data_IF_273475794675
#
_entry.id   IF_273475794675
#
_cell.length_a   1.000
_cell.length_b   1.000
_cell.length_c   1.000
_cell.angle_alpha   90.00
_cell.angle_beta   90.00
_cell.angle_gamma   90.00
#
_symmetry.space_group_name_H-M   'P 1'
#
loop_
_entity.id
_entity.type
_entity.pdbx_description
1 polymer ?
#
# COMPACT_ATOMS: atom_id res chain seq x y z
N UNK A 1 20.66 -1.01 -13.98
CA UNK A 1 21.03 -1.35 -13.27
C UNK A 1 20.35 -2.34 -12.68
N UNK A 2 21.12 -3.60 -12.46
CA UNK A 2 20.56 -4.57 -11.89
C UNK A 2 19.55 -4.84 -10.54
N UNK A 3 18.95 -5.19 -10.69
CA UNK A 3 18.33 -5.47 -8.90
C UNK A 3 19.33 -5.80 -7.76
N UNK A 4 19.35 -5.10 -6.90
CA UNK A 4 20.20 -5.84 -5.85
C UNK A 4 19.35 -6.95 -5.15
N UNK A 5 20.29 -7.78 -5.49
CA UNK A 5 19.91 -9.49 -4.66
C UNK A 5 19.21 -9.37 -3.42
N UNK A 6 19.42 -8.06 -2.77
CA UNK A 6 19.36 -8.11 -1.27
C UNK A 6 18.32 -7.78 -0.78
N UNK A 7 17.58 -6.75 -1.17
CA UNK A 7 16.15 -6.19 -1.29
C UNK A 7 15.16 -7.23 -2.34
N UNK A 8 15.52 -8.34 -3.10
CA UNK A 8 14.98 -9.14 -3.49
C UNK A 8 14.59 -10.61 -2.17
N UNK A 9 16.01 -10.54 -1.71
CA UNK A 9 15.69 -11.68 -0.75
C UNK A 9 14.80 -11.31 0.75
N UNK A 10 14.88 -10.03 0.73
CA UNK A 10 14.29 -9.91 1.79
C UNK A 10 12.92 -9.68 1.80
N UNK A 11 12.52 -9.17 0.54
CA UNK A 11 11.09 -9.45 0.13
C UNK A 11 10.44 -10.54 -0.09
N UNK A 12 10.97 -11.60 -0.71
CA UNK A 12 11.08 -13.11 -0.41
C UNK A 12 11.04 -13.39 0.76
N UNK A 13 11.67 -13.30 2.00
CA UNK A 13 11.78 -13.73 3.39
C UNK A 13 10.23 -13.24 3.75
N UNK A 14 9.47 -12.06 3.91
CA UNK A 14 9.02 -11.70 4.21
C UNK A 14 7.41 -12.59 3.37
N UNK A 15 7.52 -12.47 2.33
CA UNK A 15 6.15 -13.41 1.70
C UNK A 15 6.73 -15.20 2.23
N UNK A 16 7.28 -15.88 2.23
CA UNK A 16 7.65 -17.15 2.55
C UNK A 16 6.94 -16.60 4.44
N UNK A 17 7.51 -16.07 5.38
CA UNK A 17 6.92 -15.33 6.30
C UNK A 17 6.00 -16.10 7.05
N UNK A 18 5.07 -14.62 5.85
CA UNK A 18 3.25 -14.59 6.22
C UNK A 18 2.67 -15.53 5.46
N UNK A 19 3.49 -16.58 4.79
CA UNK A 19 2.49 -18.11 4.15
C UNK A 19 2.71 -18.93 4.76
N UNK A 20 3.56 -18.98 6.14
CA UNK A 20 3.43 -19.88 7.68
C UNK A 20 2.27 -19.17 8.32
N UNK A 21 1.88 -18.16 8.24
CA UNK A 21 0.76 -17.58 9.00
C UNK A 21 1.76 -17.02 10.64
N UNK A 22 3.07 -16.60 9.85
CA UNK A 22 3.99 -16.12 10.79
C UNK A 22 3.99 -14.22 10.69
N UNK A 23 4.21 -13.63 11.45
CA UNK A 23 5.18 -12.06 10.90
C UNK A 23 6.12 -11.88 11.31
N UNK A 24 7.39 -13.14 12.06
CA UNK A 24 8.52 -12.78 11.80
C UNK A 24 9.03 -14.60 12.49
N UNK A 25 10.24 -14.79 12.32
CA UNK A 25 10.97 -15.79 12.60
C UNK A 25 12.28 -15.41 13.26
N UNK A 26 12.58 -17.53 13.97
CA UNK A 26 13.25 -16.70 15.24
C UNK A 26 14.69 -16.37 14.70
N UNK A 27 15.56 -16.07 15.30
CA UNK A 27 17.09 -15.59 14.79
C UNK A 27 17.40 -17.15 14.32
N UNK A 28 18.22 -16.56 13.44
CA UNK A 28 19.27 -17.56 13.04
C UNK A 28 20.41 -18.53 13.85
N UNK A 29 20.69 -19.56 14.50
CA UNK A 29 21.77 -20.55 15.14
C UNK A 29 23.18 -19.83 15.10
N UNK A 30 23.40 -19.29 13.65
CA UNK A 30 24.76 -18.56 13.25
C UNK A 30 24.41 -17.25 12.95
N UNK A 31 24.46 -15.82 13.64
CA UNK A 31 24.11 -14.72 13.68
C UNK A 31 24.89 -14.07 13.31
N UNK A 32 25.11 -13.67 12.36
CA UNK A 32 25.81 -12.43 12.16
C UNK A 32 26.78 -12.83 10.82
N UNK A 33 26.72 -14.24 10.18
CA UNK A 33 27.70 -15.15 9.27
C UNK A 33 26.72 -14.72 7.83
N UNK A 34 25.15 -14.48 8.09
CA UNK A 34 24.29 -14.24 6.94
C UNK A 34 23.76 -13.01 6.50
N UNK A 35 24.00 -12.29 7.72
CA UNK A 35 23.36 -11.07 7.70
C UNK A 35 23.94 -10.08 6.23
N UNK A 36 22.48 -9.68 5.57
CA UNK A 36 21.76 -9.05 4.94
C UNK A 36 21.39 -7.46 5.52
N UNK A 37 21.75 -6.36 4.41
CA UNK A 37 21.36 -5.34 4.74
C UNK A 37 20.30 -4.53 5.18
N UNK A 38 19.57 -5.42 4.58
CA UNK A 38 17.75 -5.44 4.57
C UNK A 38 16.59 -6.49 5.37
N UNK A 39 17.21 -7.34 6.33
CA UNK A 39 17.13 -8.06 6.68
C UNK A 39 17.96 -8.05 8.55
N UNK A 40 16.77 -8.37 9.24
CA UNK A 40 16.95 -7.77 10.78
C UNK A 40 17.42 -9.21 11.08
N UNK A 41 18.28 -9.40 12.07
CA UNK A 41 18.40 -11.34 12.13
C UNK A 41 18.60 -10.80 13.74
N UNK A 42 17.95 -10.07 14.60
CA UNK A 42 17.63 -9.49 16.21
C UNK A 42 16.87 -8.60 16.39
N UNK A 43 16.00 -8.67 17.08
CA UNK A 43 15.30 -9.82 17.88
C UNK A 43 14.80 -10.91 17.47
N UNK A 44 13.99 -10.66 16.60
CA UNK A 44 13.71 -11.83 15.14
C UNK A 44 13.93 -11.60 13.86
N UNK A 45 14.11 -12.76 12.77
CA UNK A 45 14.51 -12.74 11.75
C UNK A 45 13.71 -12.46 11.22
N UNK A 46 13.60 -10.85 10.14
CA UNK A 46 12.69 -10.08 9.55
C UNK A 46 13.03 -9.33 8.41
N UNK A 47 12.14 -8.91 7.46
CA UNK A 47 12.39 -7.95 6.50
C UNK A 47 12.80 -6.64 7.29
N UNK A 48 13.53 -5.62 6.69
CA UNK A 48 13.54 -4.47 7.31
C UNK A 48 12.37 -3.64 6.71
N UNK A 49 11.63 -4.35 5.35
CA UNK A 49 10.80 -3.14 5.16
C UNK A 49 9.28 -3.49 5.38
N UNK A 50 8.11 -2.29 5.23
CA UNK A 50 6.75 -2.75 5.91
C UNK A 50 5.91 -4.24 5.26
N UNK A 51 4.97 -4.40 5.93
CA UNK A 51 4.54 -5.74 5.47
C UNK A 51 3.87 -5.69 4.20
N UNK A 52 3.17 -4.98 3.36
CA UNK A 52 2.34 -4.68 1.93
C UNK A 52 2.82 -5.61 1.34
N UNK A 53 4.23 -5.74 0.60
CA UNK A 53 4.55 -5.87 -0.24
C UNK A 53 4.99 -7.72 -0.06
N UNK A 54 5.41 -7.98 1.07
CA UNK A 54 5.14 -9.55 1.58
C UNK A 54 3.94 -9.67 1.62
N UNK A 55 3.17 -9.50 1.60
CA UNK A 55 1.39 -9.69 1.95
C UNK A 55 0.85 -10.13 0.48
N UNK A 56 1.76 -8.80 -0.52
CA UNK A 56 1.22 -8.98 -1.89
C UNK A 56 2.15 -10.18 -2.45
N UNK A 57 2.66 -10.29 -2.11
CA UNK A 57 3.99 -11.87 -3.17
C UNK A 57 3.46 -13.14 -2.23
N UNK A 58 3.31 -13.26 -1.02
CA UNK A 58 2.17 -14.54 -0.17
C UNK A 58 1.18 -14.55 -0.67
N UNK A 59 0.42 -13.70 -1.28
CA UNK A 59 -0.83 -14.01 -1.89
C UNK A 59 -0.64 -14.53 -3.78
N UNK A 60 0.02 -13.90 -3.52
CA UNK A 60 0.64 -14.29 -5.36
C UNK A 60 0.91 -15.59 -5.25
N UNK A 61 2.17 -15.85 -4.72
CA UNK A 61 2.60 -17.24 -4.13
C UNK A 61 1.42 -17.97 -4.13
N UNK A 62 0.21 -18.18 -2.98
CA UNK A 62 -0.30 -19.31 -2.72
C UNK A 62 -1.90 -19.14 -3.52
N UNK A 63 -1.73 -18.25 -4.64
CA UNK A 63 -2.69 -18.16 -5.75
C UNK A 63 -2.11 -18.61 -7.13
N UNK A 64 -0.90 -18.82 -7.15
CA UNK A 64 -0.27 -18.52 -8.80
C UNK A 64 0.84 -20.07 -8.38
N UNK A 65 1.12 -20.19 -7.19
CA UNK A 65 2.89 -21.39 -6.80
C UNK A 65 3.55 -20.48 -6.79
N UNK A 66 3.81 -18.97 -7.43
CA UNK A 66 4.99 -18.52 -7.12
C UNK A 66 5.00 -16.95 -7.34
N UNK A 67 5.91 -16.27 -6.57
CA UNK A 67 5.48 -15.10 -6.10
C UNK A 67 5.79 -13.87 -7.03
N UNK A 68 5.56 -14.24 -8.41
CA UNK A 68 5.31 -13.65 -9.95
C UNK A 68 3.93 -13.47 -9.71
N UNK A 69 3.20 -14.39 -9.26
CA UNK A 69 1.41 -14.07 -9.36
C UNK A 69 1.38 -12.81 -8.50
N UNK A 70 1.76 -12.37 -7.70
CA UNK A 70 2.00 -11.02 -6.77
C UNK A 70 2.13 -9.82 -7.89
N UNK A 71 2.98 -10.02 -8.16
CA UNK A 71 3.66 -8.38 -9.20
C UNK A 71 2.79 -8.50 -10.65
N UNK A 72 2.29 -9.63 -10.90
CA UNK A 72 0.97 -9.56 -12.14
C UNK A 72 -0.09 -8.88 -11.80
N UNK A 73 -0.65 -9.20 -10.28
CA UNK A 73 -1.66 -9.01 -9.48
C UNK A 73 -1.76 -7.24 -9.76
N UNK A 74 -0.44 -6.76 -9.00
CA UNK A 74 -0.32 -5.56 -8.68
C UNK A 74 -0.02 -4.75 -9.91
N UNK A 75 0.57 -5.07 -10.78
CA UNK A 75 0.62 -4.99 -12.10
C UNK A 75 -0.71 -4.31 -12.76
N UNK A 76 -1.86 -5.33 -12.73
CA UNK A 76 -3.00 -5.02 -13.37
C UNK A 76 -3.66 -4.18 -12.67
N UNK A 77 -3.63 -4.24 -11.04
CA UNK A 77 -4.12 -3.58 -10.51
C UNK A 77 -3.93 -1.84 -10.66
N UNK A 78 -2.64 -1.73 -10.86
CA UNK A 78 -1.81 -0.31 -11.01
C UNK A 78 -2.36 0.49 -12.54
N UNK A 79 -2.87 -0.73 -13.46
CA UNK A 79 -3.22 0.22 -14.59
C UNK A 79 -4.45 -0.14 -14.77
N UNK A 80 -5.73 -0.60 -13.70
CA UNK A 80 -7.18 -0.63 -13.76
C UNK A 80 -7.26 0.72 -12.54
N UNK A 81 -6.37 0.74 -11.65
CA UNK A 81 -6.68 1.65 -10.51
C UNK A 81 -6.60 3.36 -11.26
N UNK A 82 -5.30 2.98 -12.07
CA UNK A 82 -4.76 4.28 -13.25
C UNK A 82 -6.63 5.01 -13.58
N UNK A 83 -6.92 3.92 -14.28
CA UNK A 83 -8.52 4.64 -15.31
C UNK A 83 -9.12 5.09 -14.43
N UNK A 84 -9.37 4.03 -12.98
CA UNK A 84 -10.67 4.32 -11.88
C UNK A 84 -10.10 5.64 -11.25
N UNK A 85 -8.66 6.05 -10.79
CA UNK A 85 -8.21 7.29 -9.97
C UNK A 85 -8.11 8.07 -10.97
N UNK A 86 -7.98 8.35 -12.65
CA UNK A 86 -8.50 9.33 -13.64
C UNK A 86 -9.88 10.09 -14.01
N UNK A 87 -10.95 8.60 -13.92
CA UNK A 87 -12.40 9.30 -14.04
C UNK A 87 -13.20 10.55 -13.47
N UNK A 88 -12.46 10.69 -12.16
CA UNK A 88 -13.32 11.95 -11.61
C UNK A 88 -12.51 13.62 -12.23
N UNK A 89 -11.28 13.55 -12.76
CA UNK A 89 -10.50 14.38 -13.22
C UNK A 89 -10.46 14.64 -14.67
N UNK A 90 -10.79 13.91 -15.46
CA UNK A 90 -10.56 13.78 -16.64
C UNK A 90 -11.87 12.99 -17.16
N UNK A 91 -12.54 13.52 -18.80
CA UNK A 91 -13.30 13.33 -19.60
C UNK A 91 -12.64 11.83 -20.30
N UNK A 92 -13.73 11.12 -21.14
CA UNK A 92 -13.45 10.18 -21.99
C UNK A 92 -12.86 10.85 -23.48
N UNK A 93 -11.39 9.75 -23.56
CA UNK A 93 -10.65 8.38 -23.85
C UNK A 93 -9.91 8.45 -22.86
N UNK A 94 -9.49 9.74 -22.45
CA UNK A 94 -7.97 9.84 -21.59
C UNK A 94 -8.05 9.03 -20.41
N UNK A 95 -8.71 8.47 -19.65
CA UNK A 95 -9.05 7.69 -18.22
C UNK A 95 -8.25 6.34 -19.20
N UNK A 96 -8.89 5.98 -19.86
CA UNK A 96 -8.29 4.65 -20.71
C UNK A 96 -6.79 4.83 -20.88
N UNK A 97 -6.50 5.91 -21.78
CA UNK A 97 -5.68 5.94 -22.56
C UNK A 97 -4.53 5.97 -21.65
N UNK A 98 -4.64 6.65 -20.06
CA UNK A 98 -3.93 6.68 -18.99
C UNK A 98 -3.29 5.30 -18.69
N UNK A 99 -4.77 4.66 -18.00
CA UNK A 99 -4.12 3.04 -17.77
C UNK A 99 -3.40 1.84 -19.06
N UNK A 100 -3.91 2.36 -20.09
CA UNK A 100 -2.93 1.66 -21.25
C UNK A 100 -1.89 2.16 -21.29
N UNK A 101 -1.24 3.34 -21.01
CA UNK A 101 0.09 3.96 -20.55
C UNK A 101 0.77 3.37 -20.10
N UNK A 102 0.03 3.19 -18.49
CA UNK A 102 0.35 2.06 -17.50
C UNK A 102 0.93 0.96 -17.32
N UNK A 103 0.12 0.55 -18.00
CA UNK A 103 0.29 -1.18 -18.63
C UNK A 103 1.23 -1.52 -19.48
N UNK A 104 1.61 -0.30 -20.60
CA UNK A 104 2.64 -0.59 -21.57
C UNK A 104 3.72 -0.49 -20.74
N UNK A 105 4.01 0.19 -20.33
CA UNK A 105 5.26 1.18 -19.66
C UNK A 105 5.37 0.92 -18.19
N UNK A 106 5.04 0.84 -17.33
CA UNK A 106 5.73 1.19 -15.79
C UNK A 106 4.97 -0.06 -14.97
N UNK A 107 3.58 -0.46 -15.66
CA UNK A 107 3.36 -1.93 -15.09
C UNK A 107 3.95 -3.41 -15.77
N UNK A 108 4.42 -3.02 -16.44
CA UNK A 108 4.79 -4.82 -17.13
C UNK A 108 5.98 -4.31 -17.86
N UNK A 109 6.60 -3.30 -18.07
CA UNK A 109 7.82 -2.56 -18.87
C UNK A 109 9.00 -2.28 -17.75
N UNK A 110 9.07 -1.92 -16.40
CA UNK A 110 9.61 -1.50 -15.67
C UNK A 110 10.69 -2.03 -14.77
N UNK A 111 11.54 -1.68 -14.03
CA UNK A 111 11.66 -2.82 -13.05
C UNK A 111 10.84 -3.03 -11.78
N UNK A 112 9.72 -1.95 -11.42
CA UNK A 112 8.98 -2.47 -10.63
C UNK A 112 8.09 -4.03 -11.05
N UNK A 113 8.56 -3.98 -11.85
CA UNK A 113 7.85 -5.62 -12.78
C UNK A 113 8.58 -6.58 -12.85
N UNK A 114 10.13 -5.82 -12.82
CA UNK A 114 10.84 -6.94 -12.77
C UNK A 114 11.86 -7.35 -11.38
N UNK A 115 11.24 -7.00 -10.54
CA UNK A 115 12.01 -6.96 -8.93
C UNK A 115 10.95 -7.07 -8.27
N UNK A 116 10.66 -7.82 -7.52
CA UNK A 116 9.89 -8.10 -5.72
C UNK A 116 9.68 -6.79 -5.12
N UNK A 117 10.17 -5.94 -5.49
CA UNK A 117 10.33 -4.38 -4.53
C UNK A 117 9.06 -3.80 -4.34
N UNK A 118 8.26 -2.98 -3.70
CA UNK A 118 7.14 -2.74 -3.61
C UNK A 118 6.17 -1.88 -4.15
N UNK A 119 7.15 -0.93 -5.46
CA UNK A 119 7.03 0.21 -6.12
C UNK A 119 5.17 0.25 -6.79
N UNK A 120 4.69 -0.86 -7.13
CA UNK A 120 3.06 -0.96 -7.39
C UNK A 120 2.18 -0.75 -6.10
N UNK A 121 2.32 -1.69 -5.08
CA UNK A 121 1.75 -1.06 -3.73
C UNK A 121 1.22 0.24 -3.96
N UNK A 122 2.64 0.50 -3.53
CA UNK A 122 2.29 2.07 -3.20
C UNK A 122 1.91 3.11 -3.58
N UNK A 123 2.24 2.65 -5.16
CA UNK A 123 1.22 3.54 -6.48
C UNK A 123 0.47 3.62 -6.26
N UNK A 124 -0.45 1.75 -6.20
CA UNK A 124 -2.21 1.80 -6.07
C UNK A 124 -2.73 2.54 -4.68
N UNK A 125 -1.97 2.47 -3.83
CA UNK A 125 -2.40 3.21 -2.71
C UNK A 125 -2.43 4.44 -2.66
N UNK A 126 -1.92 5.58 -3.67
CA UNK A 126 -1.60 6.53 -3.97
C UNK A 126 -2.77 7.02 -5.19
N UNK A 127 -3.28 5.60 -6.12
CA UNK A 127 -4.20 6.19 -6.92
C UNK A 127 -5.58 5.50 -6.22
N UNK A 128 -5.56 5.12 -5.68
CA UNK A 128 -6.81 4.93 -4.45
C UNK A 128 -6.61 6.30 -3.74
N UNK A 129 -5.82 7.20 -3.04
CA UNK A 129 -5.99 8.26 -2.69
C UNK A 129 -6.51 9.46 -3.31
N UNK A 130 -5.99 9.52 -4.73
CA UNK A 130 -6.20 11.20 -5.15
C UNK A 130 -7.45 10.44 -6.11
N UNK A 131 -7.64 9.17 -6.62
CA UNK A 131 -9.29 8.87 -7.48
C UNK A 131 -10.39 9.37 -6.33
N UNK A 132 -10.27 9.13 -4.49
CA UNK A 132 -11.14 8.92 -3.70
C UNK A 132 -11.27 10.37 -3.34
N UNK A 133 -10.54 11.05 -3.03
CA UNK A 133 -10.60 12.76 -3.33
C UNK A 133 -11.25 13.16 -4.45
N UNK A 134 -10.77 12.49 -5.66
CA UNK A 134 -11.52 13.46 -6.64
C UNK A 134 -13.17 13.57 -6.75
N UNK A 135 -13.45 12.43 -6.42
CA UNK A 135 -15.39 11.73 -6.14
C UNK A 135 -15.97 12.70 -4.90
N UNK A 136 -14.80 12.49 -4.16
CA UNK A 136 -15.28 13.14 -2.74
C UNK A 136 -15.49 14.40 -2.72
N UNK A 137 -14.86 15.33 -3.64
CA UNK A 137 -15.29 16.59 -4.23
C UNK A 137 -16.47 16.75 -4.86
N UNK A 138 -17.44 15.79 -4.85
CA UNK A 138 -18.50 16.06 -6.14
C UNK A 138 -19.75 15.23 -5.41
N UNK A 139 -19.66 13.94 -3.97
CA UNK A 139 -20.31 13.65 -3.28
C UNK A 139 -19.92 12.74 -2.07
N UNK A 140 -20.92 12.57 -1.25
CA UNK A 140 -20.02 12.10 0.09
C UNK A 140 -20.06 10.47 -0.96
N UNK A 141 -19.68 9.29 -0.75
CA UNK A 141 -19.35 7.89 -1.14
C UNK A 141 -18.94 7.13 0.05
N UNK A 142 -19.69 5.65 0.57
CA UNK A 142 -19.02 4.62 0.76
C UNK A 142 -17.74 4.27 0.57
N UNK A 143 -17.91 3.89 -0.85
CA UNK A 143 -17.22 3.37 -1.40
C UNK A 143 -15.89 4.32 -1.43
N UNK A 144 -15.96 5.50 -1.98
CA UNK A 144 -14.68 6.52 -1.96
C UNK A 144 -14.12 6.64 -0.93
N UNK A 145 -14.85 6.73 0.48
CA UNK A 145 -14.24 6.78 1.91
C UNK A 145 -13.35 5.49 1.95
N UNK A 146 -14.02 4.27 1.67
CA UNK A 146 -13.58 2.89 2.34
C UNK A 146 -11.83 3.15 1.19
N UNK A 147 -12.24 3.41 -0.15
CA UNK A 147 -10.83 3.31 -1.06
C UNK A 147 -9.83 4.22 -0.35
N UNK A 148 -10.43 5.56 0.11
CA UNK A 148 -9.52 6.66 0.72
C UNK A 148 -8.10 5.95 1.99
N UNK A 149 -9.75 4.89 2.92
CA UNK A 149 -9.13 4.40 3.77
C UNK A 149 -7.63 3.00 3.86
N UNK A 150 -7.84 2.79 2.16
CA UNK A 150 -7.68 1.40 1.92
C UNK A 150 -6.16 2.02 1.40
N UNK A 151 -6.38 3.74 0.48
CA UNK A 151 -4.97 3.72 -0.02
C UNK A 151 -4.30 4.32 1.46
N UNK A 152 -4.56 5.17 2.17
CA UNK A 152 -3.66 5.34 3.39
C UNK A 152 -3.28 4.58 4.20
N UNK A 153 -4.05 3.06 4.14
CA UNK A 153 -3.33 1.86 4.72
C UNK A 153 -2.26 1.32 4.15
N UNK A 154 -2.29 1.24 3.21
CA UNK A 154 -1.50 0.56 1.49
C UNK A 154 -0.07 1.39 1.82
N UNK A 155 -0.52 2.25 2.20
CA UNK A 155 0.64 3.60 1.89
C UNK A 155 1.71 3.74 3.40
N UNK A 156 0.82 3.49 4.50
CA UNK A 156 0.90 2.92 5.99
C UNK A 156 2.07 1.99 5.83
N UNK A 157 1.42 1.21 5.03
CA UNK A 157 2.24 -0.41 5.13
C UNK A 157 3.09 -0.72 4.37
N UNK A 158 3.18 0.12 3.30
CA UNK A 158 3.98 0.23 2.12
C UNK A 158 5.29 1.05 1.86
N UNK A 159 4.72 2.17 2.35
CA UNK A 159 6.07 3.80 2.80
C UNK A 159 5.55 4.86 3.65
N UNK A 160 5.40 4.44 4.53
CA UNK A 160 5.26 5.02 6.18
C UNK A 160 5.23 6.41 6.13
N UNK A 161 5.79 7.13 5.34
CA UNK A 161 6.50 8.50 5.53
C UNK A 161 5.60 9.03 4.33
N UNK A 162 5.63 8.69 3.27
CA UNK A 162 5.31 8.99 2.14
C UNK A 162 3.46 8.96 2.64
N UNK A 163 3.08 7.92 3.19
CA UNK A 163 1.74 8.15 3.45
C UNK A 163 1.55 8.70 4.40
N UNK A 164 2.09 9.23 5.44
CA UNK A 164 2.05 10.39 6.61
C UNK A 164 1.43 11.52 5.80
N UNK A 165 2.48 12.06 4.82
CA UNK A 165 2.13 13.43 4.30
C UNK A 165 1.21 13.26 3.10
N UNK A 166 1.01 12.07 2.56
CA UNK A 166 -0.34 12.27 1.57
C UNK A 166 -1.56 11.97 2.58
N UNK A 167 -1.48 11.77 3.55
CA UNK A 167 -2.50 11.53 4.53
C UNK A 167 -2.87 12.93 5.16
N UNK A 168 -1.75 13.59 5.92
CA UNK A 168 -1.98 15.16 6.12
C UNK A 168 -2.45 16.08 4.97
N UNK A 169 -2.13 16.06 3.64
CA UNK A 169 -2.24 16.85 2.60
C UNK A 169 -4.09 16.44 2.10
N UNK A 170 -4.09 14.85 2.50
CA UNK A 170 -6.02 14.74 2.38
C UNK A 170 -6.73 15.28 3.28
N UNK A 171 -6.15 15.06 4.87
CA UNK A 171 -6.84 15.61 6.32
C UNK A 171 -7.00 17.06 5.84
N UNK A 172 -6.07 17.71 5.65
CA UNK A 172 -6.11 19.75 5.14
C UNK A 172 -7.04 19.80 4.21
N UNK A 173 -6.70 18.47 2.98
CA UNK A 173 -8.13 18.92 1.94
C UNK A 173 -9.54 19.04 2.48
N UNK A 174 -9.32 17.70 3.06
CA UNK A 174 -11.03 17.73 3.83
C UNK A 174 -11.26 18.55 4.60
N UNK A 175 -10.46 19.07 5.57
CA UNK A 175 -10.89 20.20 6.08
C UNK A 175 -11.17 21.00 5.69
N UNK A 176 -10.75 21.49 4.74
CA UNK A 176 -10.77 22.82 4.02
C UNK A 176 -12.06 22.40 3.39
N UNK A 177 -12.58 21.46 2.41
CA UNK A 177 -13.88 21.07 1.74
C UNK A 177 -15.14 21.14 2.96
N UNK A 178 -15.05 20.88 3.87
CA UNK A 178 -16.24 20.67 4.68
C UNK A 178 -15.90 22.17 5.20
N UNK A 179 -14.92 22.78 5.84
CA UNK A 179 -15.15 24.13 5.91
C UNK A 179 -15.46 25.58 5.13
N UNK A 180 -15.65 25.03 4.12
CA UNK A 180 -15.61 25.63 3.03
C UNK A 180 -17.63 25.70 2.18
N UNK A 181 -17.78 24.28 2.63
CA UNK A 181 -19.62 23.67 2.10
C UNK A 181 -20.31 24.99 3.36
N UNK A 182 -21.68 24.22 2.80
CA UNK A 182 -22.56 24.73 3.57
C UNK A 182 -22.63 24.11 4.92
N UNK A 183 -23.17 24.77 5.87
CA UNK A 183 -22.85 24.58 7.04
C UNK A 183 -23.96 23.57 7.69
N UNK A 184 -25.38 23.19 7.20
CA UNK A 184 -26.14 21.95 7.03
C UNK A 184 -25.33 20.42 6.58
N UNK A 185 -24.58 20.52 5.69
CA UNK A 185 -24.35 19.90 5.04
C UNK A 185 -22.88 18.74 5.60
N UNK A 186 -21.96 19.83 6.78
CA UNK A 186 -20.58 19.26 7.45
C UNK A 186 -21.03 18.63 8.13
N UNK A 187 -21.69 18.21 9.28
CA UNK A 187 -21.98 16.67 9.53
C UNK A 187 -22.35 15.72 8.99
N UNK A 188 -22.94 15.68 8.32
CA UNK A 188 -23.26 14.92 7.41
C UNK A 188 -22.26 14.58 6.29
N UNK A 189 -21.81 15.43 5.66
CA UNK A 189 -20.08 14.64 4.92
C UNK A 189 -19.86 14.33 5.86
N UNK A 190 -19.06 14.93 7.03
CA UNK A 190 -17.89 14.01 7.65
C UNK A 190 -18.49 12.68 8.23
N UNK A 191 -19.88 12.81 8.71
CA UNK A 191 -20.33 10.90 8.99
C UNK A 191 -20.39 10.38 8.13
N UNK A 192 -20.60 10.46 6.90
CA UNK A 192 -20.64 9.70 5.63
C UNK A 192 -19.32 9.60 5.62
N UNK A 193 -17.91 10.30 5.83
CA UNK A 193 -16.49 9.82 4.69
C UNK A 193 -15.54 9.29 6.03
N UNK A 194 -15.38 10.16 7.15
CA UNK A 194 -14.73 9.46 8.08
C UNK A 194 -14.75 8.44 8.83
N UNK A 195 -15.87 7.60 8.91
CA UNK A 195 -16.28 6.32 9.73
C UNK A 195 -16.04 5.32 8.93
N UNK A 196 -16.11 5.16 7.65
CA UNK A 196 -15.81 4.10 6.60
C UNK A 196 -14.11 3.86 6.07
N UNK A 197 -13.79 5.46 6.17
CA UNK A 197 -12.66 5.77 6.12
C UNK A 197 -11.28 5.18 7.23
N UNK A 198 -11.73 5.20 8.23
CA UNK A 198 -11.02 5.14 9.75
C UNK A 198 -11.62 3.43 9.65
N UNK A 199 -12.71 2.66 9.27
CA UNK A 199 -13.06 1.45 9.34
C UNK A 199 -12.00 0.79 8.25
N UNK A 200 -11.82 1.04 7.34
CA UNK A 200 -10.73 0.42 5.76
C UNK A 200 -9.20 0.55 6.44
N UNK A 201 -8.62 2.03 7.07
CA UNK A 201 -7.24 2.31 7.45
C UNK A 201 -7.28 1.43 8.77
N UNK A 202 -8.27 0.91 9.69
CA UNK A 202 -7.93 0.74 11.00
C UNK A 202 -7.05 -0.82 11.01
N UNK A 203 -7.75 -1.60 9.95
CA UNK A 203 -7.05 -2.86 9.82
C UNK A 203 -5.34 -2.85 9.50
N UNK A 204 -5.18 -2.02 8.68
CA UNK A 204 -3.88 -1.75 8.26
C UNK A 204 -2.87 -1.19 9.31
N UNK A 205 -3.56 -0.15 10.31
CA UNK A 205 -2.79 0.36 11.07
C UNK A 205 -2.12 -1.32 12.66
N UNK A 206 -3.32 -1.72 12.50
CA UNK A 206 -3.39 -3.08 13.46
C UNK A 206 -2.46 -3.60 12.67
N UNK A 207 -2.57 -4.39 11.78
CA UNK A 207 -1.37 -5.35 11.19
C UNK A 207 -0.01 -4.75 11.33
N UNK A 208 0.31 -3.23 11.05
CA UNK A 208 1.37 -2.11 10.71
C UNK A 208 2.00 -2.77 12.28
N UNK A 209 1.02 -1.96 13.66
CA UNK A 209 1.74 -2.25 14.99
C UNK A 209 1.92 -3.38 15.09
N UNK A 210 0.92 -4.70 14.66
CA UNK A 210 1.41 -6.06 14.91
C UNK A 210 2.83 -6.48 14.81
N UNK A 211 2.93 -6.45 13.06
CA UNK A 211 3.99 -6.57 12.81
C UNK A 211 5.34 -6.08 13.41
N UNK A 212 5.56 -4.67 13.93
CA UNK A 212 6.26 -4.08 14.74
C UNK A 212 6.77 -4.47 15.88
N UNK A 213 5.74 -4.77 16.75
CA UNK A 213 5.83 -5.43 18.15
C UNK A 213 6.29 -7.06 17.89
N UNK A 214 6.05 -7.33 16.69
CA UNK A 214 6.63 -8.77 16.27
C UNK A 214 8.13 -8.56 16.38
N UNK A 215 8.58 -7.81 15.59
CA UNK A 215 10.06 -7.45 14.88
C UNK A 215 10.80 -6.54 15.78
N UNK A 216 10.76 -6.41 16.32
CA UNK A 216 11.21 -5.34 17.55
C UNK A 216 10.84 -5.02 18.67
N UNK A 217 10.12 -5.80 19.25
CA UNK A 217 9.55 -5.50 20.75
C UNK A 217 8.64 -4.63 21.01
N UNK A 218 8.55 -3.63 19.76
CA UNK A 218 7.74 -1.85 20.39
C UNK A 218 7.32 -2.16 18.92
N UNK A 219 5.69 -1.60 19.31
CA UNK A 219 4.57 -1.81 18.03
C UNK A 219 4.87 0.09 17.53
N UNK A 220 5.30 1.28 18.40
CA UNK A 220 5.93 2.17 17.73
C UNK A 220 7.11 2.26 17.16
N UNK A 221 8.17 1.54 16.72
CA UNK A 221 9.54 1.50 16.52
C UNK A 221 9.72 0.98 14.88
N UNK A 222 9.86 1.90 13.99
CA UNK A 222 9.91 1.25 12.57
C UNK A 222 11.85 1.32 12.16
#
# INVERSE_FOLDING_TARGET
>A
MAPNPVDLLSSLLSADTFLHGRLTNPPPPAGGHFTGDNVLDEPTRSSRYPPAQGLLLAAGRRLTGGPWGGLILSAAALAAGTVWMLRPWVAAPWPLMGGLLVALGPAFGSYWSQSYWGGHVSAVGSLLLVGAVGRLRRRASLVSALALGTGLGLLAASRPWEGLAAGLGVALWLGLHVARGPREGRAWFALRVAPPTLLALAPWLVLLAAHDRAVTGDPWTM
#
